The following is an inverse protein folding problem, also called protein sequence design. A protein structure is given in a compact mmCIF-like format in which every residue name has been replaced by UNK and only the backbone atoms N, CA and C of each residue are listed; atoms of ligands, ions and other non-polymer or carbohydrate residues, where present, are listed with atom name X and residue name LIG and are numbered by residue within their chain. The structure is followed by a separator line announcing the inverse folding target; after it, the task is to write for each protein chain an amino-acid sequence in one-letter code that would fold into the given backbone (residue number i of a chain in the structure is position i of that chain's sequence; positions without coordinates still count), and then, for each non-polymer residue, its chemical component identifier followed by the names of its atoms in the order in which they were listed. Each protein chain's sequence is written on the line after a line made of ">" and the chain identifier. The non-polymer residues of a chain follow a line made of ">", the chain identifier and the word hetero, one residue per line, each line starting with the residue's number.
data_IF_223113013310
#
_entry.id   IF_223113013310
#
_cell.length_a   1.000
_cell.length_b   1.000
_cell.length_c   1.000
_cell.angle_alpha   90.00
_cell.angle_beta   90.00
_cell.angle_gamma   90.00
#
_symmetry.space_group_name_H-M   'P 1'
#
loop_
_entity.id
_entity.type
_entity.pdbx_description
1 polymer ?
#
# COMPACT_ATOMS: atom_id res chain seq x y z
N UNK A 1 0.77 0.65 -7.59
CA UNK A 1 0.64 1.66 -8.66
C UNK A 1 2.43 2.30 -8.27
N UNK A 2 2.92 2.72 -9.21
CA UNK A 2 4.71 2.84 -9.13
C UNK A 2 4.36 4.30 -8.37
N UNK A 3 4.34 5.51 -9.25
CA UNK A 3 4.54 6.76 -9.36
C UNK A 3 3.47 7.63 -9.58
N UNK A 4 3.37 8.89 -9.69
CA UNK A 4 2.46 10.16 -9.86
C UNK A 4 1.09 9.38 -11.10
N UNK A 5 1.87 9.11 -12.35
CA UNK A 5 0.98 8.52 -13.50
C UNK A 5 0.09 6.87 -13.57
N UNK A 6 1.04 6.01 -12.97
CA UNK A 6 0.13 5.07 -12.50
C UNK A 6 -0.72 5.21 -11.52
N UNK A 7 -0.69 6.05 -10.36
CA UNK A 7 -1.89 6.46 -9.09
C UNK A 7 -2.70 7.46 -9.83
N UNK A 8 -2.71 7.59 -11.08
CA UNK A 8 -3.83 8.66 -11.97
C UNK A 8 -4.65 7.20 -12.36
N UNK A 9 -3.87 6.85 -12.96
CA UNK A 9 -4.22 5.42 -13.28
C UNK A 9 -5.19 4.34 -12.63
N UNK A 10 -4.37 4.28 -11.26
CA UNK A 10 -5.47 3.60 -10.50
C UNK A 10 -6.77 4.47 -10.03
N UNK A 11 -6.10 5.49 -10.08
CA UNK A 11 -8.00 6.22 -9.39
C UNK A 11 -8.71 6.61 -10.44
N UNK A 12 -8.35 6.71 -11.84
CA UNK A 12 -9.55 6.42 -12.65
C UNK A 12 -9.90 4.72 -12.75
N UNK A 13 -9.43 3.77 -13.04
CA UNK A 13 -9.90 2.80 -12.01
C UNK A 13 -10.67 2.43 -11.59
N UNK A 14 -10.47 2.84 -10.19
CA UNK A 14 -11.37 3.13 -8.89
C UNK A 14 -12.81 3.83 -9.26
N UNK A 15 -12.60 4.90 -9.64
CA UNK A 15 -13.49 5.56 -10.21
C UNK A 15 -14.66 5.08 -11.23
N UNK A 16 -14.05 4.17 -12.36
CA UNK A 16 -15.30 2.83 -13.14
C UNK A 16 -15.38 2.07 -12.23
N UNK A 17 -14.73 1.35 -11.32
CA UNK A 17 -14.94 0.41 -10.48
C UNK A 17 -14.23 0.44 -9.27
N UNK A 18 -15.47 1.05 -8.13
CA UNK A 18 -14.60 1.10 -7.15
C UNK A 18 -14.03 -0.37 -6.59
N UNK A 19 -14.54 -1.80 -6.45
CA UNK A 19 -13.91 -2.76 -5.99
C UNK A 19 -12.65 -2.45 -6.49
N UNK A 20 -11.99 -1.80 -7.35
CA UNK A 20 -10.60 -2.18 -7.76
C UNK A 20 -9.75 -1.90 -6.61
N UNK A 21 -10.39 -0.74 -5.72
CA UNK A 21 -9.68 -0.16 -4.43
C UNK A 21 -9.07 -1.42 -3.65
N UNK A 22 -9.50 -2.50 -3.64
CA UNK A 22 -9.16 -3.62 -2.39
C UNK A 22 -7.93 -4.28 -3.02
N UNK A 23 -7.86 -4.09 -4.63
CA UNK A 23 -6.33 -4.81 -5.12
C UNK A 23 -5.48 -3.62 -5.74
N UNK A 24 -5.25 -2.43 -5.29
CA UNK A 24 -4.32 -1.58 -5.42
C UNK A 24 -3.95 -1.11 -3.96
N UNK A 25 -2.48 -1.23 -4.62
CA UNK A 25 -1.41 -1.05 -3.60
C UNK A 25 -0.55 0.24 -3.76
N UNK A 26 -0.22 1.47 -3.31
CA UNK A 26 0.51 2.46 -3.79
C UNK A 26 2.17 2.66 -2.92
N UNK A 27 2.82 2.34 -3.83
CA UNK A 27 4.35 1.58 -3.34
C UNK A 27 4.90 2.93 -2.75
N UNK A 28 4.90 4.47 -2.83
CA UNK A 28 5.58 5.38 -2.94
C UNK A 28 5.03 6.77 -2.97
N UNK A 29 5.25 7.73 -2.13
CA UNK A 29 5.01 9.00 -2.36
C UNK A 29 6.54 9.32 -3.39
N UNK A 30 5.88 10.09 -4.71
CA UNK A 30 6.32 10.83 -5.24
C UNK A 30 7.22 12.21 -5.36
N UNK A 31 7.76 12.97 -5.46
CA UNK A 31 8.60 14.34 -5.55
C UNK A 31 7.67 15.28 -6.46
N UNK A 32 6.85 14.22 -7.28
CA UNK A 32 5.90 15.15 -8.38
C UNK A 32 4.71 15.93 -7.42
N UNK A 33 4.94 17.75 -7.74
CA UNK A 33 4.03 18.38 -6.83
C UNK A 33 2.86 17.65 -6.27
N UNK A 34 1.53 17.64 -7.51
CA UNK A 34 0.67 17.09 -7.72
C UNK A 34 -0.08 15.18 -7.17
N UNK A 35 1.05 14.98 -6.52
CA UNK A 35 1.47 13.63 -5.94
C UNK A 35 0.49 13.60 -4.95
N UNK A 36 0.57 14.34 -3.60
CA UNK A 36 -0.38 14.72 -2.95
C UNK A 36 -1.77 14.36 -2.77
N UNK A 37 -1.99 14.98 -3.49
CA UNK A 37 -3.67 15.36 -4.34
C UNK A 37 -4.22 14.26 -5.01
N UNK A 38 -3.62 13.25 -5.57
CA UNK A 38 -3.85 12.36 -6.09
C UNK A 38 -3.64 11.28 -4.92
N UNK A 39 -2.64 11.05 -4.16
CA UNK A 39 -2.65 10.11 -3.17
C UNK A 39 -4.13 10.31 -1.86
N UNK A 40 -4.84 11.83 -1.78
CA UNK A 40 -5.35 12.11 -0.88
C UNK A 40 -6.98 11.64 -1.57
N UNK A 41 -6.79 11.77 -2.82
CA UNK A 41 -8.16 11.14 -3.82
C UNK A 41 -8.34 9.98 -3.76
N UNK A 42 -6.98 8.91 -3.61
CA UNK A 42 -7.39 7.54 -3.74
C UNK A 42 -7.52 7.02 -2.74
N UNK A 43 -6.81 7.50 -1.42
CA UNK A 43 -7.58 7.31 -0.05
C UNK A 43 -6.95 5.65 0.08
N UNK A 44 -5.70 5.45 -0.33
CA UNK A 44 -4.92 4.08 0.09
C UNK A 44 -3.35 4.52 0.76
N UNK A 45 -3.17 3.63 1.75
CA UNK A 45 -2.21 4.35 2.34
C UNK A 45 -0.79 3.90 1.76
N UNK A 46 0.43 4.69 1.59
CA UNK A 46 1.76 5.08 1.06
C UNK A 46 2.94 4.04 1.61
N UNK A 47 3.55 2.97 1.74
CA UNK A 47 3.89 2.34 2.40
C UNK A 47 5.83 3.20 2.59
N UNK A 48 6.35 3.92 0.89
CA UNK A 48 7.48 4.19 1.58
C UNK A 48 7.40 6.28 0.72
N UNK A 49 7.83 7.01 1.52
CA UNK A 49 8.15 8.92 1.79
C UNK A 49 10.14 8.40 1.81
N UNK A 50 10.79 7.72 0.33
CA UNK A 50 12.23 7.60 0.50
C UNK A 50 12.71 9.44 -0.45
N UNK A 51 11.72 9.68 -0.82
CA UNK A 51 12.90 11.17 -1.63
C UNK A 51 12.42 10.55 -3.45
N UNK A 52 11.54 9.44 -3.41
CA UNK A 52 12.30 8.95 -4.78
C UNK A 52 11.48 9.49 -5.73
N UNK A 53 12.09 9.85 -7.70
CA UNK A 53 11.75 10.62 -8.37
C UNK A 53 11.99 10.01 -9.55
N UNK A 54 12.41 9.13 -9.61
CA UNK A 54 13.17 8.38 -11.12
C UNK A 54 12.13 7.86 -11.89
N UNK A 55 10.82 7.12 -10.84
CA UNK A 55 10.26 6.42 -11.83
C UNK A 55 10.31 5.67 -12.19
N UNK A 56 10.20 4.61 -13.69
CA UNK A 56 10.71 3.56 -14.41
C UNK A 56 10.23 2.03 -13.49
N UNK A 57 9.41 2.28 -12.84
CA UNK A 57 8.73 1.18 -12.10
C UNK A 57 9.51 0.96 -10.91
N UNK A 58 10.49 1.58 -10.39
CA UNK A 58 11.21 1.61 -9.60
C UNK A 58 10.82 1.61 -7.54
N UNK A 59 9.66 2.38 -7.62
CA UNK A 59 8.68 2.32 -6.68
C UNK A 59 7.93 1.30 -6.20
N UNK A 60 7.18 0.76 -7.40
CA UNK A 60 6.81 -0.75 -7.93
C UNK A 60 8.05 -1.58 -6.85
N UNK A 61 8.91 -1.73 -7.96
CA UNK A 61 9.90 -2.78 -7.14
C UNK A 61 10.32 -2.71 -6.15
N UNK A 62 10.62 -1.81 -5.67
CA UNK A 62 10.92 -1.60 -3.94
C UNK A 62 10.35 -2.09 -3.22
N UNK A 63 8.92 -1.68 -3.32
CA UNK A 63 7.49 -2.83 -2.29
C UNK A 63 7.86 -4.38 -2.25
N UNK A 64 8.39 -4.83 -2.89
CA UNK A 64 8.00 -6.19 -3.55
C UNK A 64 8.89 -7.34 -1.96
N UNK A 65 9.80 -6.47 -1.81
CA UNK A 65 10.42 -7.12 -0.25
C UNK A 65 9.64 -7.01 0.74
N UNK A 66 9.17 -5.90 1.09
CA UNK A 66 8.27 -4.88 2.10
C UNK A 66 6.86 -6.10 1.74
N UNK A 67 6.56 -6.54 0.93
CA UNK A 67 5.25 -7.08 0.78
C UNK A 67 5.72 -8.94 0.78
N UNK A 68 7.05 -8.91 0.63
CA UNK A 68 7.55 -10.98 1.21
C UNK A 68 7.16 -10.55 2.33
N UNK A 69 8.41 -9.44 2.92
CA UNK A 69 8.71 -9.95 4.42
C UNK A 69 7.05 -9.89 5.29
N UNK A 70 5.81 -8.70 4.87
CA UNK A 70 4.73 -8.86 4.93
C UNK A 70 3.80 -10.31 5.28
N UNK A 71 4.02 -10.89 4.36
CA UNK A 71 3.42 -12.18 4.19
C UNK A 71 4.35 -13.70 5.03
N UNK A 72 5.21 -13.36 4.76
CA UNK A 72 6.02 -13.93 5.54
C UNK A 72 5.76 -14.08 7.34
N UNK A 73 5.48 -12.71 7.65
CA UNK A 73 5.10 -12.46 9.15
C UNK A 73 3.64 -13.09 9.41
N UNK A 74 2.58 -12.69 8.31
CA UNK A 74 1.40 -12.99 8.08
C UNK A 74 1.05 -14.70 8.56
N UNK A 75 1.76 -15.53 7.76
CA UNK A 75 1.59 -16.72 7.20
C UNK A 75 2.61 -17.81 8.48
N UNK A 76 3.48 -17.22 9.07
CA UNK A 76 4.47 -17.32 10.16
C UNK A 76 3.84 -17.43 12.04
N UNK A 77 3.31 -15.93 11.67
CA UNK A 77 3.22 -16.36 13.14
C UNK A 77 1.44 -16.79 13.82
N UNK A 78 2.21 -17.36 14.97
CA UNK A 78 0.58 -18.08 15.65
C UNK A 78 -0.73 -17.06 16.38
N UNK A 79 -1.67 -17.61 15.98
CA UNK A 79 -3.05 -16.75 16.52
C UNK A 79 -2.34 -16.48 18.08
N UNK A 80 -3.66 -15.95 18.86
CA UNK A 80 -3.78 -16.12 20.13
C UNK A 80 -4.62 -17.51 20.35
N UNK A 81 -5.31 -17.93 18.94
CA UNK A 81 -5.89 -19.41 19.00
C UNK A 81 -4.79 -20.37 19.10
N UNK A 82 -3.82 -20.05 18.58
CA UNK A 82 -3.01 -21.10 18.41
C UNK A 82 -2.05 -21.16 19.70
N UNK A 83 -1.81 -20.45 20.39
CA UNK A 83 -1.03 -20.15 21.92
C UNK A 83 -2.56 -20.55 23.02
N UNK A 84 -3.33 -20.77 22.88
CA UNK A 84 -4.26 -20.93 23.66
C UNK A 84 -4.91 -19.95 24.54
N UNK A 85 -4.46 -18.76 24.07
CA UNK A 85 -4.42 -16.88 24.29
C UNK A 85 -5.68 -16.50 24.34
N UNK A 86 -6.33 -15.67 25.76
CA UNK A 86 -7.61 -14.72 25.10
C UNK A 86 -7.71 -14.13 24.14
N UNK A 87 -8.37 -13.36 23.09
CA UNK A 87 -8.51 -12.59 22.32
C UNK A 87 -8.16 -11.25 22.89
N UNK A 88 -7.24 -10.07 22.62
CA UNK A 88 -6.91 -9.08 22.74
C UNK A 88 -9.09 -8.37 22.59
N UNK A 89 -9.01 -7.79 23.64
CA UNK A 89 -9.83 -6.66 24.42
C UNK A 89 -9.77 -5.22 23.94
N UNK A 90 -10.00 -4.22 23.05
CA UNK A 90 -8.98 -2.90 23.43
C UNK A 90 -9.39 -2.42 24.45
N UNK A 91 -8.46 -1.78 25.25
CA UNK A 91 -9.19 -0.82 26.68
C UNK A 91 -9.74 0.43 26.03
N UNK A 92 -10.37 0.70 26.30
CA UNK A 92 -12.04 2.05 25.70
C UNK A 92 -11.22 3.15 26.95
#
# INVERSE_FOLDING_TARGET
>A
ADGFISCVAALCAIRICPAVKDYVITSHKSKEPATMIILEALDIPVFLDCDMCLGEGTGAVTIYPILDMALAVYGGMCTFSDNQMENYVPLV
#
